data_IF_843505510442
#
_entry.id   IF_843505510442
#
_cell.length_a   1.000
_cell.length_b   1.000
_cell.length_c   1.000
_cell.angle_alpha   90.00
_cell.angle_beta   90.00
_cell.angle_gamma   90.00
#
_symmetry.space_group_name_H-M   'P 1'
#
loop_
_entity.id
_entity.type
_entity.pdbx_description
1 polymer ?
#
# COMPACT_ATOMS: atom_id res chain seq x y z
N UNK A 1 37.07 25.89 -49.58
CA UNK A 1 36.62 26.77 -50.87
C UNK A 1 35.73 25.82 -52.04
N UNK A 2 34.35 26.31 -51.10
CA UNK A 2 32.98 27.58 -51.83
C UNK A 2 32.71 26.55 -52.55
N UNK A 3 31.33 26.46 -52.01
CA UNK A 3 29.76 26.74 -52.27
C UNK A 3 28.95 26.52 -53.69
N UNK A 4 27.62 25.94 -53.78
CA UNK A 4 26.51 26.13 -53.22
C UNK A 4 25.76 25.37 -54.12
N UNK A 5 24.67 24.66 -53.02
CA UNK A 5 22.99 24.67 -53.35
C UNK A 5 22.09 24.09 -54.58
N UNK A 6 21.25 23.78 -54.03
CA UNK A 6 19.54 23.39 -54.26
C UNK A 6 18.85 22.18 -54.88
N UNK A 7 18.34 21.71 -54.03
CA UNK A 7 16.33 21.06 -53.54
C UNK A 7 15.92 20.76 -54.54
N UNK A 8 14.60 19.94 -55.26
CA UNK A 8 14.14 19.26 -53.46
C UNK A 8 12.90 18.52 -54.56
N UNK A 9 12.51 17.38 -54.06
CA UNK A 9 11.14 16.39 -54.57
C UNK A 9 9.83 17.35 -54.99
N UNK A 10 9.19 16.85 -55.92
CA UNK A 10 7.93 16.91 -56.48
C UNK A 10 6.72 15.57 -56.87
N UNK A 11 6.27 15.02 -55.56
CA UNK A 11 5.26 14.04 -55.36
C UNK A 11 3.42 14.67 -55.61
N UNK A 12 3.00 14.99 -56.40
CA UNK A 12 1.53 15.36 -56.65
C UNK A 12 1.00 13.88 -56.33
N UNK A 13 -0.16 14.09 -54.87
CA UNK A 13 -1.16 13.13 -54.88
C UNK A 13 -2.34 14.22 -53.93
N UNK A 14 -3.01 14.54 -54.65
CA UNK A 14 -4.22 15.00 -54.18
C UNK A 14 -5.21 14.85 -53.16
N UNK A 15 -5.37 15.78 -52.17
CA UNK A 15 -6.13 16.02 -50.73
C UNK A 15 -7.12 16.50 -51.36
N UNK A 16 -8.77 15.96 -50.78
CA UNK A 16 -9.97 16.57 -50.81
C UNK A 16 -10.09 17.55 -49.75
N UNK A 17 -10.07 19.04 -49.92
CA UNK A 17 -10.59 19.71 -49.14
C UNK A 17 -12.06 19.43 -48.18
N UNK A 18 -12.22 19.94 -46.99
CA UNK A 18 -13.33 19.59 -45.96
C UNK A 18 -14.17 19.91 -46.20
N UNK A 19 -15.57 19.22 -46.72
CA UNK A 19 -16.66 20.04 -46.54
C UNK A 19 -17.32 20.45 -45.49
N UNK A 20 -17.86 21.36 -45.38
CA UNK A 20 -18.33 22.65 -44.11
C UNK A 20 -19.78 22.24 -44.69
N UNK A 21 -20.41 21.66 -43.72
CA UNK A 21 -21.78 21.69 -43.97
C UNK A 21 -22.25 21.96 -43.24
N UNK A 22 -23.44 22.97 -43.03
CA UNK A 22 -23.96 24.16 -42.09
C UNK A 22 -25.29 23.24 -41.50
N UNK A 23 -25.21 22.30 -40.57
CA UNK A 23 -25.83 21.54 -39.72
C UNK A 23 -25.88 21.72 -38.48
N UNK A 24 -26.33 22.20 -36.93
CA UNK A 24 -25.58 21.83 -35.82
C UNK A 24 -26.60 20.74 -35.46
N UNK A 25 -25.74 20.05 -34.28
CA UNK A 25 -25.79 19.36 -33.23
C UNK A 25 -27.34 18.74 -33.68
N UNK A 26 -27.14 17.03 -33.58
CA UNK A 26 -28.05 16.12 -32.93
C UNK A 26 -27.00 15.25 -32.68
N UNK A 27 -26.63 14.92 -31.71
CA UNK A 27 -25.83 13.97 -30.88
C UNK A 27 -27.28 12.63 -31.27
N UNK A 28 -26.82 11.60 -31.76
CA UNK A 28 -27.77 10.46 -31.85
C UNK A 28 -27.50 9.86 -30.64
N UNK A 29 -28.73 9.72 -30.30
CA UNK A 29 -27.69 8.98 -28.59
C UNK A 29 -27.86 7.22 -28.62
N UNK A 30 -28.38 6.98 -29.78
CA UNK A 30 -28.49 5.44 -30.37
C UNK A 30 -26.87 4.76 -30.85
N UNK A 31 -26.08 6.11 -31.39
CA UNK A 31 -25.05 5.35 -32.12
C UNK A 31 -23.76 5.05 -31.04
N UNK A 32 -24.06 4.55 -29.65
CA UNK A 32 -23.20 3.57 -28.95
C UNK A 32 -23.46 2.40 -29.20
N UNK A 33 -24.28 1.42 -30.06
CA UNK A 33 -24.45 0.43 -30.01
C UNK A 33 -24.03 -0.19 -31.66
N UNK A 34 -23.27 0.05 -32.67
CA UNK A 34 -22.69 -0.26 -33.65
C UNK A 34 -21.36 -0.86 -33.26
N UNK A 35 -21.83 -2.12 -32.78
CA UNK A 35 -20.91 -3.76 -33.27
C UNK A 35 -20.74 -3.83 -34.48
N UNK A 36 -19.44 -3.34 -34.96
CA UNK A 36 -18.66 -3.40 -36.21
C UNK A 36 -18.31 -4.71 -36.40
N UNK A 37 -18.99 -5.84 -37.32
CA UNK A 37 -18.58 -6.90 -37.49
C UNK A 37 -17.98 -6.35 -38.67
N UNK A 38 -16.49 -6.33 -38.96
CA UNK A 38 -15.85 -6.72 -40.49
C UNK A 38 -14.50 -6.35 -39.95
N UNK A 39 -13.42 -7.11 -39.81
CA UNK A 39 -12.04 -7.72 -40.10
C UNK A 39 -11.14 -6.25 -40.27
N UNK A 40 -10.90 -6.14 -39.18
CA UNK A 40 -9.90 -5.48 -38.57
C UNK A 40 -9.66 -4.62 -37.06
N UNK A 41 -9.20 -5.40 -36.27
CA UNK A 41 -8.76 -5.26 -34.76
C UNK A 41 -9.89 -4.58 -33.94
N UNK A 42 -11.09 -5.16 -33.75
CA UNK A 42 -12.51 -4.60 -33.16
C UNK A 42 -12.08 -3.19 -32.31
N UNK A 43 -12.34 -1.96 -32.48
CA UNK A 43 -12.62 -0.79 -31.65
C UNK A 43 -13.63 -1.46 -30.55
N UNK A 44 -13.58 -1.80 -29.45
CA UNK A 44 -14.51 -2.45 -28.05
C UNK A 44 -15.52 -0.36 -28.00
N UNK A 45 -16.95 -0.13 -28.28
CA UNK A 45 -17.62 0.46 -27.99
C UNK A 45 -16.99 1.23 -26.16
N UNK A 46 -17.73 2.38 -26.30
CA UNK A 46 -17.05 2.58 -24.71
C UNK A 46 -18.17 2.08 -23.51
N UNK A 47 -19.27 1.73 -24.21
CA UNK A 47 -19.87 0.48 -23.29
C UNK A 47 -19.47 -0.70 -23.16
N UNK A 48 -18.82 -1.46 -23.72
CA UNK A 48 -18.11 -2.41 -23.96
C UNK A 48 -16.73 -2.21 -22.88
N UNK A 49 -16.18 -1.33 -23.67
CA UNK A 49 -14.89 -1.04 -22.07
C UNK A 49 -15.24 -0.10 -20.91
N UNK A 50 -16.17 0.15 -20.53
CA UNK A 50 -16.75 0.53 -19.27
C UNK A 50 -17.05 -0.68 -18.69
N UNK A 51 -17.85 -1.83 -19.43
CA UNK A 51 -18.42 -3.26 -18.76
C UNK A 51 -16.65 -4.01 -18.36
N UNK A 52 -15.73 -3.51 -19.21
CA UNK A 52 -14.79 -4.70 -19.41
C UNK A 52 -14.13 -3.95 -17.93
N UNK A 53 -14.29 -2.81 -17.63
CA UNK A 53 -13.36 -2.06 -16.31
C UNK A 53 -14.08 -2.47 -15.13
N UNK A 54 -15.22 -2.16 -15.17
CA UNK A 54 -15.99 -2.57 -14.37
C UNK A 54 -16.10 -4.00 -13.70
N UNK A 55 -15.96 -5.30 -14.66
CA UNK A 55 -15.73 -6.54 -14.53
C UNK A 55 -14.72 -6.40 -14.09
N UNK A 56 -13.04 -6.13 -14.62
CA UNK A 56 -11.83 -6.37 -13.98
C UNK A 56 -11.74 -5.50 -12.65
N UNK A 57 -12.56 -4.31 -12.18
CA UNK A 57 -12.01 -3.96 -10.72
C UNK A 57 -12.79 -5.20 -9.82
N UNK A 58 -13.86 -5.43 -10.31
CA UNK A 58 -15.03 -6.33 -9.06
C UNK A 58 -13.96 -7.80 -8.99
N UNK A 59 -13.47 -8.47 -10.36
CA UNK A 59 -13.14 -9.88 -10.21
C UNK A 59 -11.20 -9.92 -10.03
N UNK A 60 -10.69 -9.03 -10.25
CA UNK A 60 -9.19 -9.23 -10.40
C UNK A 60 -8.61 -8.12 -9.60
N UNK A 61 -9.04 -7.22 -8.73
CA UNK A 61 -8.62 -5.68 -7.96
C UNK A 61 -9.38 -6.40 -6.17
N UNK A 62 -10.30 -6.31 -6.68
CA UNK A 62 -11.20 -6.12 -4.94
C UNK A 62 -10.91 -7.24 -4.05
N UNK A 63 -11.11 -8.33 -4.63
CA UNK A 63 -10.21 -9.48 -3.68
C UNK A 63 -9.11 -9.19 -2.81
N UNK A 64 -8.51 -7.91 -2.88
CA UNK A 64 -7.57 -7.18 -1.92
C UNK A 64 -7.75 -6.45 -1.36
N UNK A 65 -8.88 -6.21 -1.15
CA UNK A 65 -9.69 -5.36 0.14
C UNK A 65 -10.30 -6.20 1.14
N UNK A 66 -10.44 -7.73 0.79
CA UNK A 66 -11.42 -8.63 1.75
C UNK A 66 -10.34 -9.12 2.99
N UNK A 67 -11.47 -8.89 4.10
CA UNK A 67 -11.49 -9.61 4.99
C UNK A 67 -10.08 -11.15 5.25
N UNK A 68 -10.94 -12.14 4.11
CA UNK A 68 -10.20 -13.33 4.02
C UNK A 68 -10.30 -13.63 2.40
N UNK A 69 -9.13 -14.47 2.26
CA UNK A 69 -8.87 -15.35 0.77
C UNK A 69 -9.78 -16.16 0.77
N UNK A 70 -10.98 -16.55 1.71
CA UNK A 70 -11.92 -17.62 1.50
C UNK A 70 -12.41 -17.61 0.55
N UNK A 71 -13.14 -18.09 -0.62
CA UNK A 71 -13.87 -17.54 -2.07
C UNK A 71 -15.55 -17.36 -1.86
N UNK A 72 -15.93 -18.05 -0.74
CA UNK A 72 -17.30 -17.63 -0.24
C UNK A 72 -17.14 -15.97 0.05
N UNK A 73 -16.48 -15.88 1.50
CA UNK A 73 -16.13 -14.45 1.82
C UNK A 73 -16.07 -13.49 0.32
N UNK A 74 -15.39 -13.51 -0.57
CA UNK A 74 -15.32 -12.93 -1.57
C UNK A 74 -16.19 -13.56 -2.67
N UNK A 75 -17.08 -14.01 -2.92
CA UNK A 75 -17.94 -13.81 -3.35
C UNK A 75 -18.92 -13.14 -2.82
N UNK A 76 -19.44 -13.28 -1.66
CA UNK A 76 -20.46 -12.64 -0.92
C UNK A 76 -20.20 -11.30 -0.80
N UNK A 77 -19.04 -11.00 -0.94
CA UNK A 77 -18.61 -9.18 -0.77
C UNK A 77 -18.82 -8.63 -2.51
N UNK A 78 -18.34 -9.52 -3.18
CA UNK A 78 -18.75 -9.57 -4.61
C UNK A 78 -20.36 -9.20 -5.01
N UNK A 79 -20.91 -9.87 -4.79
CA UNK A 79 -22.62 -10.15 -4.91
C UNK A 79 -23.05 -9.01 -4.11
N UNK A 80 -22.76 -8.55 -3.01
CA UNK A 80 -23.32 -7.27 -2.74
C UNK A 80 -22.84 -6.12 -2.63
N UNK A 81 -21.71 -5.83 -3.80
CA UNK A 81 -21.17 -4.66 -4.15
C UNK A 81 -21.96 -4.65 -5.81
N UNK A 82 -22.12 -5.39 -6.51
CA UNK A 82 -22.23 -5.39 -7.82
C UNK A 82 -24.13 -5.51 -7.32
N UNK A 83 -24.44 -5.66 -6.41
CA UNK A 83 -26.16 -5.51 -6.54
C UNK A 83 -26.17 -4.07 -5.84
N UNK A 84 -25.35 -3.27 -4.97
CA UNK A 84 -25.53 -2.02 -4.88
C UNK A 84 -25.08 -0.66 -6.10
N UNK A 85 -24.27 -1.41 -6.78
CA UNK A 85 -23.88 -0.51 -8.13
C UNK A 85 -24.45 -0.43 -9.11
N UNK A 86 -25.67 -1.55 -9.18
CA UNK A 86 -26.81 -1.44 -9.85
C UNK A 86 -27.90 -0.68 -9.60
N UNK A 87 -27.90 -0.52 -7.90
CA UNK A 87 -28.69 0.44 -7.53
C UNK A 87 -28.31 1.71 -7.40
N UNK A 88 -27.19 2.14 -7.55
CA UNK A 88 -26.55 3.23 -7.59
C UNK A 88 -25.14 3.64 -8.50
N UNK A 89 -25.90 4.59 -9.43
CA UNK A 89 -25.08 4.44 -10.68
C UNK A 89 -23.46 5.82 -9.95
N UNK A 90 -23.51 5.81 -9.21
CA UNK A 90 -22.48 7.03 -8.35
C UNK A 90 -21.51 5.46 -8.27
N UNK A 91 -21.79 4.52 -7.39
CA UNK A 91 -20.59 3.54 -7.37
C UNK A 91 -20.96 2.85 -8.58
N UNK A 92 -20.80 2.37 -9.23
CA UNK A 92 -21.19 1.98 -10.43
C UNK A 92 -19.87 2.69 -11.52
N UNK A 93 -20.07 4.35 -11.42
CA UNK A 93 -19.13 5.04 -12.22
C UNK A 93 -17.74 4.68 -11.17
N UNK A 94 -17.44 4.91 -10.04
CA UNK A 94 -16.64 4.64 -9.32
C UNK A 94 -15.72 2.92 -9.26
N UNK A 95 -16.57 2.20 -9.71
CA UNK A 95 -16.03 0.68 -10.03
C UNK A 95 -15.64 1.03 -11.45
N UNK A 96 -16.04 1.62 -12.61
CA UNK A 96 -15.38 1.87 -13.33
C UNK A 96 -14.47 2.46 -13.10
N UNK A 97 -14.24 3.71 -12.65
CA UNK A 97 -12.88 4.55 -12.42
C UNK A 97 -11.55 3.76 -12.10
N UNK A 98 -12.05 3.14 -11.05
CA UNK A 98 -11.44 1.58 -10.52
C UNK A 98 -10.68 1.18 -11.48
N UNK A 99 -11.36 0.39 -11.95
CA UNK A 99 -10.97 -0.27 -12.90
C UNK A 99 -10.22 -0.04 -13.76
N UNK A 100 -10.29 1.24 -14.52
CA UNK A 100 -9.80 1.86 -15.53
C UNK A 100 -8.57 2.49 -15.13
N UNK A 101 -8.46 3.00 -13.86
CA UNK A 101 -7.26 3.66 -13.19
C UNK A 101 -6.16 2.44 -13.32
N UNK A 102 -6.57 1.45 -12.98
CA UNK A 102 -5.56 0.44 -12.90
C UNK A 102 -5.41 -0.37 -14.13
N UNK A 103 -5.65 -0.07 -14.95
CA UNK A 103 -5.69 -1.31 -16.33
C UNK A 103 -4.83 0.01 -16.55
N UNK A 104 -5.50 1.20 -17.04
CA UNK A 104 -4.51 2.35 -17.53
C UNK A 104 -2.76 2.48 -17.05
N UNK A 105 -2.40 2.00 -15.64
CA UNK A 105 -1.46 1.70 -15.06
C UNK A 105 -0.39 0.75 -15.55
N UNK A 106 -1.05 -0.23 -15.93
CA UNK A 106 -0.27 -1.47 -16.25
C UNK A 106 -0.28 -1.46 -17.71
N UNK A 107 -1.18 -1.38 -18.48
CA UNK A 107 -1.68 -1.01 -20.23
C UNK A 107 -1.22 -0.48 -20.72
N UNK A 108 -1.49 -0.44 -22.12
CA UNK A 108 -1.24 0.55 -23.26
C UNK A 108 -2.29 1.68 -22.54
N UNK A 109 -1.73 3.10 -23.53
CA UNK A 109 -2.54 4.20 -23.38
C UNK A 109 -3.33 4.16 -24.45
N UNK A 110 -4.32 3.47 -24.43
CA UNK A 110 -5.81 3.57 -25.19
C UNK A 110 -6.47 4.77 -24.97
N UNK A 111 -6.67 5.85 -25.97
CA UNK A 111 -7.14 6.96 -26.07
C UNK A 111 -8.85 6.61 -25.63
N UNK A 112 -9.62 5.55 -25.63
CA UNK A 112 -10.61 5.10 -25.45
C UNK A 112 -10.89 5.05 -23.75
N UNK A 113 -10.09 3.55 -23.06
CA UNK A 113 -9.77 3.68 -21.76
C UNK A 113 -9.49 4.79 -21.10
N UNK A 114 -8.46 5.93 -21.83
CA UNK A 114 -8.59 6.79 -20.77
C UNK A 114 -9.90 7.85 -20.94
N UNK A 115 -10.94 8.45 -21.91
CA UNK A 115 -11.75 8.94 -22.40
C UNK A 115 -13.06 7.68 -21.09
N UNK A 116 -13.15 6.82 -20.41
CA UNK A 116 -13.85 6.39 -20.10
C UNK A 116 -13.14 6.56 -18.34
N UNK A 117 -11.81 6.36 -18.32
CA UNK A 117 -11.24 6.82 -17.44
C UNK A 117 -11.88 8.57 -16.59
N UNK A 118 -11.97 8.93 -17.67
CA UNK A 118 -12.19 10.46 -17.32
C UNK A 118 -13.55 10.91 -17.19
N UNK A 119 -14.42 10.26 -17.58
CA UNK A 119 -15.57 10.60 -17.66
C UNK A 119 -16.29 9.87 -16.11
N UNK A 120 -15.50 8.45 -15.94
CA UNK A 120 -16.45 8.27 -14.99
C UNK A 120 -15.89 8.33 -13.80
N UNK A 121 -14.37 9.59 -13.94
CA UNK A 121 -13.98 10.01 -12.63
C UNK A 121 -14.80 11.31 -12.36
N UNK A 122 -15.70 12.13 -13.27
CA UNK A 122 -16.16 13.21 -13.11
C UNK A 122 -17.77 12.53 -12.94
N UNK A 123 -18.41 11.45 -13.70
CA UNK A 123 -18.99 11.34 -13.19
C UNK A 123 -19.82 10.69 -11.56
N UNK A 124 -18.44 10.21 -11.04
CA UNK A 124 -18.57 9.98 -9.58
C UNK A 124 -18.39 11.31 -8.94
N UNK A 125 -17.67 11.97 -9.15
CA UNK A 125 -18.02 13.22 -8.30
C UNK A 125 -19.17 13.91 -8.13
N UNK A 126 -19.60 14.02 -9.27
CA UNK A 126 -20.74 15.01 -9.85
C UNK A 126 -22.14 13.82 -9.04
N UNK A 127 -22.06 12.55 -8.96
CA UNK A 127 -23.03 11.96 -8.18
C UNK A 127 -23.30 11.62 -6.51
N UNK A 128 -21.83 11.52 -6.50
CA UNK A 128 -21.82 11.46 -4.79
C UNK A 128 -21.97 12.31 -4.03
N UNK A 129 -21.56 13.69 -5.23
CA UNK A 129 -21.77 14.95 -3.87
C UNK A 129 -23.25 15.16 -3.53
N UNK A 130 -23.85 14.86 -4.75
CA UNK A 130 -26.00 15.09 -4.75
C UNK A 130 -26.21 13.99 -3.93
N UNK A 131 -25.88 12.60 -3.82
CA UNK A 131 -25.85 11.25 -2.92
C UNK A 131 -25.72 11.96 -1.34
N UNK A 132 -24.52 12.55 -1.14
CA UNK A 132 -24.09 13.35 0.24
C UNK A 132 -24.86 14.27 0.78
N UNK A 133 -25.40 15.14 -0.11
CA UNK A 133 -26.30 16.22 0.00
C UNK A 133 -27.93 15.76 0.41
N UNK A 134 -28.25 14.83 -0.64
CA UNK A 134 -29.56 13.94 -0.17
C UNK A 134 -29.35 13.15 1.31
N UNK A 135 -28.19 12.55 1.77
CA UNK A 135 -28.35 11.71 3.01
C UNK A 135 -28.12 12.81 4.13
N UNK A 136 -27.76 14.03 4.44
CA UNK A 136 -27.90 15.68 4.87
C UNK A 136 -29.91 15.80 5.08
N UNK A 137 -29.84 16.06 3.64
CA UNK A 137 -31.25 16.49 4.11
C UNK A 137 -32.12 15.43 4.14
N UNK A 138 -32.39 13.95 4.10
CA UNK A 138 -33.06 13.17 5.01
C UNK A 138 -33.50 13.30 6.26
N UNK A 139 -32.37 13.76 6.84
CA UNK A 139 -32.69 13.17 8.30
C UNK A 139 -32.52 12.10 9.09
N UNK A 140 -32.55 10.89 8.36
CA UNK A 140 -32.60 9.72 8.56
C UNK A 140 -31.04 9.02 9.26
N UNK A 141 -31.53 9.14 10.82
CA UNK A 141 -30.51 8.86 12.11
C UNK A 141 -29.72 7.08 11.48
N UNK A 142 -29.27 6.89 10.31
CA UNK A 142 -29.29 5.30 9.59
C UNK A 142 -29.98 4.46 10.55
N UNK A 143 -30.96 4.30 11.20
CA UNK A 143 -31.92 3.56 11.88
C UNK A 143 -32.76 2.62 10.79
N UNK A 144 -32.69 2.96 9.97
CA UNK A 144 -33.31 1.88 8.99
C UNK A 144 -32.19 1.21 8.19
N UNK A 145 -32.53 -0.03 7.50
CA UNK A 145 -31.41 -0.88 7.24
C UNK A 145 -31.06 -0.24 6.07
N UNK A 146 -31.83 0.40 4.75
CA UNK A 146 -31.68 1.09 3.73
C UNK A 146 -31.04 2.31 3.59
N UNK A 147 -31.53 2.86 4.82
CA UNK A 147 -30.26 4.35 4.92
C UNK A 147 -29.40 4.02 5.54
N UNK A 148 -28.47 2.92 6.26
CA UNK A 148 -27.34 2.47 6.45
C UNK A 148 -26.88 1.82 5.04
N UNK A 149 -27.31 0.98 3.94
CA UNK A 149 -26.74 0.92 3.10
C UNK A 149 -26.58 1.56 2.24
N UNK A 150 -27.44 2.51 1.69
CA UNK A 150 -26.93 3.65 1.20
C UNK A 150 -26.01 4.45 1.02
N UNK A 151 -25.56 4.88 2.83
CA UNK A 151 -24.28 5.53 3.27
C UNK A 151 -23.35 4.56 3.44
N UNK A 152 -23.08 3.32 3.54
CA UNK A 152 -22.43 2.80 3.09
C UNK A 152 -21.67 2.43 1.48
N UNK A 153 -22.49 3.10 1.21
CA UNK A 153 -22.27 3.13 -0.59
C UNK A 153 -21.73 4.26 -0.81
N UNK A 154 -22.39 5.27 -0.60
CA UNK A 154 -21.21 6.47 -0.45
C UNK A 154 -20.02 6.13 0.06
N UNK A 155 -19.70 5.73 1.18
CA UNK A 155 -18.50 5.75 2.02
C UNK A 155 -17.86 5.26 0.75
N UNK A 156 -18.08 3.80 0.71
CA UNK A 156 -17.69 2.96 -0.90
C UNK A 156 -17.05 3.79 -1.55
N UNK A 157 -18.22 4.77 -2.44
CA UNK A 157 -17.45 5.47 -3.80
C UNK A 157 -16.39 6.42 -3.49
N UNK A 158 -16.51 7.08 -2.22
CA UNK A 158 -15.38 8.47 -1.59
C UNK A 158 -14.24 6.96 -0.86
N UNK A 159 -14.21 6.16 -0.37
CA UNK A 159 -13.09 5.07 -0.77
C UNK A 159 -12.25 4.90 -1.55
N UNK A 160 -13.09 4.74 -2.78
CA UNK A 160 -12.29 4.79 -4.68
C UNK A 160 -12.19 5.89 -4.80
N UNK A 161 -12.29 6.68 -5.47
CA UNK A 161 -12.21 8.00 -4.56
C UNK A 161 -10.91 8.46 -4.10
N UNK A 162 -10.57 8.46 -3.04
CA UNK A 162 -9.08 8.36 -1.75
C UNK A 162 -8.48 7.60 -2.31
N UNK A 163 -8.79 6.35 -2.50
CA UNK A 163 -7.32 5.61 -3.19
C UNK A 163 -6.40 6.06 -4.71
N UNK A 164 -7.83 6.20 -5.49
CA UNK A 164 -7.39 6.38 -7.04
C UNK A 164 -7.21 7.69 -7.28
N UNK A 165 -7.64 8.71 -6.47
CA UNK A 165 -7.65 10.07 -6.62
C UNK A 165 -7.69 10.58 -8.13
N UNK A 166 -6.96 12.12 -8.35
CA UNK A 166 -7.66 12.15 -10.01
C UNK A 166 -6.78 11.39 -10.78
N UNK A 167 -7.40 11.44 -12.09
CA UNK A 167 -6.53 10.60 -12.90
C UNK A 167 -5.09 11.23 -13.36
N UNK A 168 -4.55 10.77 -12.96
CA UNK A 168 -2.97 11.09 -13.39
C UNK A 168 -2.04 9.93 -13.96
N UNK A 169 -1.52 10.44 -15.22
CA UNK A 169 -0.38 10.04 -16.15
C UNK A 169 1.06 9.00 -15.26
N UNK A 170 0.43 8.45 -15.05
CA UNK A 170 1.35 7.58 -14.10
C UNK A 170 1.62 6.31 -14.52
N UNK A 171 2.53 5.70 -14.79
CA UNK A 171 2.90 4.40 -15.19
C UNK A 171 3.94 3.32 -14.00
N UNK A 172 3.37 2.30 -13.63
CA UNK A 172 4.07 1.17 -13.08
C UNK A 172 5.08 0.53 -14.06
N UNK A 173 5.99 -0.04 -13.44
CA UNK A 173 7.24 -0.88 -14.56
C UNK A 173 6.54 -2.05 -14.14
N UNK A 174 6.02 -2.99 -15.10
CA UNK A 174 5.78 -4.30 -14.72
C UNK A 174 6.98 -5.11 -14.91
N UNK A 175 8.11 -4.87 -13.70
CA UNK A 175 8.65 -5.96 -13.21
C UNK A 175 8.37 -6.90 -12.57
N UNK A 176 7.41 -7.33 -12.07
CA UNK A 176 7.20 -8.87 -11.57
C UNK A 176 5.65 -9.15 -11.66
N UNK A 177 6.44 -10.33 -10.74
CA UNK A 177 5.00 -11.64 -11.41
C UNK A 177 3.88 -11.91 -10.83
N UNK A 178 3.09 -13.04 -10.15
CA UNK A 178 1.99 -13.20 -9.64
C UNK A 178 1.25 -11.80 -9.19
N UNK A 179 -0.52 -12.04 -9.52
CA UNK A 179 -1.40 -10.98 -9.67
C UNK A 179 -1.19 -10.16 -8.14
N UNK A 180 -0.76 -10.90 -7.05
CA UNK A 180 -0.46 -9.80 -5.77
C UNK A 180 0.28 -9.06 -5.47
N UNK A 181 1.35 -9.17 -6.51
CA UNK A 181 2.28 -8.32 -6.44
C UNK A 181 2.20 -6.89 -7.29
N UNK A 182 1.29 -7.08 -8.24
CA UNK A 182 0.94 -6.30 -9.21
C UNK A 182 -0.14 -4.96 -8.48
N UNK A 183 -0.95 -5.53 -7.81
CA UNK A 183 -2.07 -4.63 -6.58
C UNK A 183 -0.66 -3.93 -6.10
N UNK A 184 0.17 -4.92 -4.93
CA UNK A 184 0.96 -4.55 -4.13
C UNK A 184 1.77 -3.01 -5.00
N UNK A 185 1.99 -3.52 -5.89
CA UNK A 185 2.81 -2.56 -7.16
C UNK A 185 2.20 -1.33 -7.09
N UNK A 186 1.17 -1.46 -7.69
CA UNK A 186 -0.45 -0.66 -7.53
C UNK A 186 -0.90 0.78 -6.32
N UNK A 187 -0.90 -0.41 -5.62
CA UNK A 187 -1.43 0.54 -4.55
C UNK A 187 0.13 1.19 -3.47
N UNK A 188 0.83 0.31 -3.83
CA UNK A 188 1.55 1.01 -2.73
C UNK A 188 2.39 1.88 -3.52
N UNK A 189 2.10 2.35 -4.66
CA UNK A 189 2.93 3.45 -6.09
C UNK A 189 2.15 4.43 -5.48
N UNK A 190 0.58 4.59 -5.29
CA UNK A 190 -0.26 5.44 -4.88
C UNK A 190 0.03 6.54 -3.72
N UNK A 191 0.44 7.97 -3.66
CA UNK A 191 -0.40 8.87 -2.90
C UNK A 191 -2.06 9.07 -3.06
N UNK A 192 -2.49 8.57 -1.55
CA UNK A 192 -3.86 9.24 -1.77
C UNK A 192 -4.48 10.04 -1.79
N UNK A 193 -5.69 10.62 -2.19
CA UNK A 193 -5.98 11.90 -2.41
C UNK A 193 -6.26 12.88 -1.22
N UNK A 194 -6.02 13.58 -0.60
CA UNK A 194 -6.07 14.40 0.54
C UNK A 194 -7.42 14.49 0.69
N UNK A 195 -8.35 15.25 0.28
CA UNK A 195 -9.24 15.63 0.19
C UNK A 195 -10.80 14.88 0.72
N UNK A 196 -10.66 13.47 -0.55
CA UNK A 196 -11.70 12.38 -0.29
C UNK A 196 -11.21 11.72 0.88
N UNK A 197 -9.83 11.62 0.94
CA UNK A 197 -9.25 10.95 2.61
C UNK A 197 -9.81 11.44 3.86
N UNK A 198 -9.54 12.61 3.52
CA UNK A 198 -10.03 13.50 4.53
C UNK A 198 -11.81 13.29 5.25
N UNK A 199 -12.67 13.51 3.65
CA UNK A 199 -14.15 13.30 3.81
C UNK A 199 -14.42 11.47 4.30
N UNK A 200 -13.43 10.37 3.82
CA UNK A 200 -13.96 9.42 4.22
C UNK A 200 -13.63 8.83 5.79
N UNK A 201 -12.84 9.47 6.33
CA UNK A 201 -12.46 9.57 8.03
C UNK A 201 -13.89 10.56 8.33
N UNK A 202 -13.67 11.47 8.16
CA UNK A 202 -14.76 12.41 8.85
C UNK A 202 -16.59 11.70 8.71
N UNK A 203 -16.61 11.36 7.48
CA UNK A 203 -17.90 10.66 7.42
C UNK A 203 -18.25 9.11 7.95
N UNK A 204 -17.37 8.63 8.59
CA UNK A 204 -16.90 7.17 8.53
C UNK A 204 -17.00 7.90 10.86
N UNK A 205 -16.57 8.99 11.22
CA UNK A 205 -16.14 9.00 12.52
C UNK A 205 -18.19 9.40 12.96
N UNK A 206 -18.63 10.53 11.49
CA UNK A 206 -20.02 10.87 12.30
C UNK A 206 -20.72 9.86 12.26
N UNK A 207 -20.38 8.69 11.98
CA UNK A 207 -21.23 7.30 11.83
C UNK A 207 -21.38 6.84 13.32
N UNK A 208 -20.03 6.84 13.92
CA UNK A 208 -19.64 6.11 15.17
C UNK A 208 -18.88 5.20 14.87
N UNK A 209 -17.84 5.59 14.18
CA UNK A 209 -16.44 4.66 14.19
C UNK A 209 -16.89 3.39 12.87
N UNK A 210 -15.69 2.69 12.60
CA UNK A 210 -15.91 1.57 11.91
C UNK A 210 -16.66 0.20 12.56
N UNK A 211 -17.05 0.00 13.79
CA UNK A 211 -18.18 -0.46 14.05
C UNK A 211 -19.90 -0.41 13.36
N UNK A 212 -19.90 0.42 13.18
CA UNK A 212 -21.03 1.61 12.89
C UNK A 212 -21.55 1.03 11.36
N UNK A 213 -20.29 0.38 10.29
CA UNK A 213 -20.07 0.27 9.07
C UNK A 213 -20.87 -0.71 8.81
N UNK A 214 -22.17 -0.66 8.38
CA UNK A 214 -23.31 -1.76 7.80
C UNK A 214 -22.04 -2.91 7.32
N UNK A 215 -21.48 -2.88 6.11
CA UNK A 215 -20.91 -3.46 5.11
C UNK A 215 -19.22 -3.90 5.88
N UNK A 216 -19.48 -5.40 6.88
CA UNK A 216 -17.70 -5.72 7.42
C UNK A 216 -16.69 -5.36 6.14
N UNK A 217 -16.70 -5.77 4.76
CA UNK A 217 -15.33 -5.82 4.17
C UNK A 217 -15.31 -4.02 3.84
N UNK A 218 -15.93 -3.23 4.04
CA UNK A 218 -16.27 -1.31 3.83
C UNK A 218 -15.06 -1.75 4.55
N UNK A 219 -15.37 -2.18 6.46
CA UNK A 219 -14.92 -1.22 7.24
C UNK A 219 -13.50 -1.71 7.26
N UNK A 220 -13.12 -3.19 6.98
CA UNK A 220 -11.70 -3.35 6.70
C UNK A 220 -10.76 -2.69 5.96
N UNK A 221 -11.60 -2.29 4.70
CA UNK A 221 -10.79 -1.16 3.76
C UNK A 221 -10.93 -0.02 4.43
N UNK A 222 -11.64 0.58 5.00
CA UNK A 222 -11.05 1.69 5.37
C UNK A 222 -10.13 2.05 6.58
N UNK A 223 -10.23 0.60 7.46
CA UNK A 223 -9.03 0.60 7.79
C UNK A 223 -7.59 0.03 7.88
N UNK A 224 -7.92 -0.04 6.53
CA UNK A 224 -6.60 -0.43 5.67
C UNK A 224 -6.07 0.59 4.99
N UNK A 225 -6.73 1.54 4.81
CA UNK A 225 -6.68 2.60 4.22
C UNK A 225 -6.43 3.77 5.55
N UNK A 226 -6.92 3.44 6.84
CA UNK A 226 -6.34 4.51 7.85
C UNK A 226 -4.93 4.29 8.52
N UNK A 227 -4.58 2.68 8.12
CA UNK A 227 -3.46 2.17 8.59
C UNK A 227 -2.44 2.74 8.06
N UNK A 228 -2.64 2.41 6.15
CA UNK A 228 -1.37 3.22 5.25
C UNK A 228 -0.94 4.36 5.42
N UNK A 229 -2.25 5.35 5.76
CA UNK A 229 -1.95 6.78 6.21
C UNK A 229 -1.53 7.23 7.08
N UNK A 230 -1.12 6.16 8.13
CA UNK A 230 -1.16 6.32 9.27
C UNK A 230 0.88 5.79 9.26
N UNK A 231 1.19 4.42 8.43
CA UNK A 231 2.23 4.61 8.43
C UNK A 231 3.18 5.28 7.82
N UNK A 232 2.25 5.90 6.97
CA UNK A 232 3.55 6.99 5.65
C UNK A 232 3.62 8.21 6.65
N UNK A 233 2.83 8.73 7.66
CA UNK A 233 3.00 9.54 8.27
C UNK A 233 3.77 9.62 9.77
N UNK A 234 3.77 8.38 10.55
CA UNK A 234 4.07 7.41 11.82
C UNK A 234 3.52 7.74 13.05
N UNK A 235 1.82 8.30 12.33
CA UNK A 235 1.14 8.59 13.47
C UNK A 235 0.00 7.14 13.96
N UNK A 236 -0.65 7.42 15.27
CA UNK A 236 -1.81 6.41 15.43
C UNK A 236 -2.69 6.29 13.99
N UNK A 237 -3.33 5.53 14.37
CA UNK A 237 -4.46 5.40 13.17
C UNK A 237 -5.42 5.63 14.12
N UNK A 238 -6.34 6.62 12.93
CA UNK A 238 -8.21 7.27 13.83
C UNK A 238 -8.55 6.29 13.81
N UNK A 239 -8.67 5.46 13.70
CA UNK A 239 -9.83 4.41 14.05
C UNK A 239 -9.24 3.11 14.82
N UNK A 240 -10.03 2.90 15.88
CA UNK A 240 -9.76 1.69 16.41
C UNK A 240 -10.31 0.39 16.11
N UNK A 241 -9.23 -0.39 16.11
CA UNK A 241 -9.75 -2.22 16.03
C UNK A 241 -11.44 -2.63 15.69
N UNK A 242 -11.79 -2.42 14.81
CA UNK A 242 -13.37 -3.47 14.68
C UNK A 242 -13.95 -5.04 14.96
N UNK A 243 -12.50 -5.42 15.24
CA UNK A 243 -12.54 -6.84 15.62
C UNK A 243 -12.02 -7.17 16.65
N UNK A 244 -12.23 -8.44 17.68
CA UNK A 244 -11.37 -9.11 18.65
C UNK A 244 -9.69 -8.93 18.09
N UNK A 245 -8.97 -9.02 19.09
CA UNK A 245 -7.06 -9.19 18.70
C UNK A 245 -6.73 -10.49 18.81
N UNK A 246 -7.78 -10.91 19.88
CA UNK A 246 -7.19 -12.41 20.55
C UNK A 246 -7.44 -13.56 20.14
N UNK A 247 -8.63 -13.41 19.09
CA UNK A 247 -8.95 -14.91 18.32
C UNK A 247 -7.58 -15.12 17.29
N UNK A 248 -7.41 -13.78 16.30
CA UNK A 248 -6.46 -13.88 15.49
C UNK A 248 -4.93 -14.37 15.97
N UNK A 249 -4.44 -13.48 16.75
CA UNK A 249 -3.39 -13.79 17.71
C UNK A 249 -3.18 -15.22 18.13
N UNK A 250 -4.17 -15.92 18.74
CA UNK A 250 -4.04 -17.26 19.12
C UNK A 250 -4.16 -17.87 17.76
N UNK A 251 -4.92 -18.31 16.70
CA UNK A 251 -4.67 -18.84 15.91
C UNK A 251 -3.50 -18.95 15.89
N UNK A 252 -2.82 -17.61 15.57
CA UNK A 252 -1.40 -17.36 14.90
C UNK A 252 -0.25 -18.49 16.12
N UNK A 253 -0.37 -18.01 17.08
CA UNK A 253 0.42 -19.10 17.74
C UNK A 253 0.67 -20.75 17.78
N UNK A 254 -1.42 -20.95 17.68
CA UNK A 254 -1.17 -22.04 17.61
C UNK A 254 -0.65 -23.01 16.09
N UNK A 255 -0.38 -22.08 15.21
CA UNK A 255 -0.12 -22.70 13.77
C UNK A 255 1.57 -22.33 13.96
N UNK A 256 2.09 -21.25 14.11
CA UNK A 256 3.48 -21.33 14.46
C UNK A 256 4.12 -20.86 15.73
N UNK A 257 3.68 -22.15 17.11
CA UNK A 257 4.28 -21.57 18.37
C UNK A 257 6.03 -21.05 17.90
N UNK A 258 6.14 -20.49 19.54
CA UNK A 258 7.33 -19.46 19.44
C UNK A 258 8.07 -20.67 20.40
N UNK A 259 9.31 -20.81 19.71
CA UNK A 259 10.70 -21.30 20.18
C UNK A 259 11.13 -20.52 21.50
N UNK A 260 11.38 -20.74 22.85
CA UNK A 260 11.17 -19.90 24.48
C UNK A 260 12.14 -18.88 24.02
N UNK A 261 12.76 -18.89 23.31
CA UNK A 261 14.38 -17.81 23.48
C UNK A 261 14.10 -16.87 22.30
N UNK A 262 13.08 -16.56 21.66
CA UNK A 262 12.74 -15.63 20.70
C UNK A 262 12.88 -13.98 21.47
N UNK A 263 12.87 -13.16 20.69
CA UNK A 263 12.94 -11.39 20.71
C UNK A 263 13.77 -11.04 22.29
N UNK A 264 14.88 -12.12 22.73
CA UNK A 264 15.86 -11.47 24.04
C UNK A 264 16.65 -10.26 23.84
N UNK A 265 16.54 -9.83 22.51
CA UNK A 265 17.01 -8.01 22.70
C UNK A 265 15.92 -7.36 22.57
N UNK A 266 15.16 -7.62 23.07
CA UNK A 266 14.13 -6.29 23.49
C UNK A 266 13.79 -6.47 24.88
N UNK A 267 14.25 -7.43 25.44
CA UNK A 267 14.27 -7.87 27.06
C UNK A 267 14.59 -6.97 27.96
N UNK A 268 15.59 -5.88 27.84
CA UNK A 268 15.77 -4.70 28.96
C UNK A 268 14.21 -3.82 28.32
N UNK A 269 13.48 -4.19 27.77
CA UNK A 269 12.00 -3.37 27.97
C UNK A 269 10.95 -4.28 28.78
N UNK A 270 11.34 -4.92 28.75
CA UNK A 270 10.04 -5.50 30.19
C UNK A 270 9.71 -4.62 31.31
N UNK A 271 10.68 -4.01 31.85
CA UNK A 271 10.31 -3.51 33.72
C UNK A 271 10.08 -1.77 32.74
N UNK A 272 9.79 -1.78 32.09
CA UNK A 272 9.69 -0.03 31.07
C UNK A 272 8.30 -0.15 31.35
N UNK A 273 7.52 1.27 31.22
CA UNK A 273 6.41 1.86 30.95
C UNK A 273 6.00 0.73 29.52
N UNK A 274 4.83 0.61 29.41
CA UNK A 274 4.74 0.05 28.07
C UNK A 274 5.58 -1.56 27.05
N UNK A 275 6.64 -1.25 28.25
CA UNK A 275 7.63 -2.35 27.39
C UNK A 275 6.76 -3.78 27.53
N UNK A 276 5.87 -4.39 27.91
CA UNK A 276 5.56 -5.56 28.44
C UNK A 276 4.66 -6.08 26.94
N UNK A 277 4.00 -5.05 26.84
CA UNK A 277 3.14 -4.71 25.52
C UNK A 277 3.61 -5.27 24.30
N UNK A 278 4.51 -4.13 24.62
CA UNK A 278 5.45 -4.29 23.07
C UNK A 278 6.62 -5.96 22.82
N UNK A 279 6.98 -6.21 24.06
CA UNK A 279 7.43 -7.21 23.93
C UNK A 279 6.53 -7.92 23.35
N UNK A 280 5.15 -8.60 23.41
CA UNK A 280 4.18 -9.23 23.16
C UNK A 280 4.01 -9.18 21.65
N UNK A 281 3.51 -7.83 21.46
CA UNK A 281 3.92 -7.53 19.72
C UNK A 281 4.80 -8.16 19.03
N UNK A 282 6.16 -7.81 19.56
CA UNK A 282 7.60 -8.49 18.70
C UNK A 282 7.52 -10.17 18.88
N UNK A 283 6.75 -10.70 19.51
CA UNK A 283 6.94 -12.14 19.70
C UNK A 283 5.54 -12.65 18.79
N UNK A 284 4.38 -11.79 18.28
CA UNK A 284 3.31 -12.13 17.49
C UNK A 284 4.01 -11.55 15.89
N UNK A 285 4.99 -10.80 16.36
CA UNK A 285 5.24 -10.28 14.90
C UNK A 285 6.55 -11.63 14.50
N UNK A 286 6.96 -12.02 15.25
CA UNK A 286 8.18 -13.26 15.35
C UNK A 286 7.14 -14.48 14.73
N UNK A 287 5.79 -14.64 15.34
CA UNK A 287 5.31 -15.53 15.11
C UNK A 287 4.12 -15.62 13.30
N UNK A 288 4.30 -14.29 13.00
CA UNK A 288 3.68 -14.09 12.03
C UNK A 288 4.64 -14.22 10.80
N UNK A 289 5.84 -14.10 11.20
CA UNK A 289 7.05 -14.51 10.20
C UNK A 289 7.34 -15.89 9.97
N UNK A 290 6.98 -17.08 11.15
CA UNK A 290 6.87 -18.16 10.69
C UNK A 290 5.93 -18.89 10.12
N UNK A 291 4.71 -18.46 10.51
CA UNK A 291 3.66 -18.50 9.56
C UNK A 291 3.57 -18.32 8.25
N UNK A 292 3.80 -16.90 7.62
CA UNK A 292 4.38 -16.46 6.38
C UNK A 292 5.45 -17.42 5.83
N UNK A 293 6.63 -18.02 6.52
CA UNK A 293 7.66 -18.76 6.37
C UNK A 293 6.83 -19.95 5.53
N UNK A 294 6.22 -21.00 6.16
CA UNK A 294 5.19 -22.24 6.55
C UNK A 294 4.43 -22.09 4.79
N UNK A 295 3.35 -20.45 4.52
CA UNK A 295 2.70 -20.35 3.60
C UNK A 295 3.60 -20.38 2.03
N UNK A 296 4.86 -19.87 1.92
CA UNK A 296 5.73 -19.56 0.93
C UNK A 296 6.31 -21.02 0.65
N UNK A 297 6.75 -21.99 1.35
CA UNK A 297 7.49 -23.32 1.52
C UNK A 297 5.92 -24.17 0.88
N UNK A 298 5.13 -24.62 1.63
CA UNK A 298 4.16 -25.15 1.29
C UNK A 298 2.60 -24.36 1.23
N UNK A 299 1.79 -24.44 0.07
CA UNK A 299 0.65 -23.40 0.04
C UNK A 299 -0.61 -24.13 0.55
N UNK A 300 -0.20 -26.04 0.47
CA UNK A 300 -1.03 -26.48 0.75
C UNK A 300 -0.88 -26.73 2.81
N UNK A 301 -0.38 -25.58 3.26
CA UNK A 301 -0.15 -25.95 5.10
C UNK A 301 -1.75 -25.64 5.62
N UNK A 302 -3.03 -24.49 4.78
CA UNK A 302 -4.41 -24.78 5.06
C UNK A 302 -4.42 -23.67 5.85
N UNK A 303 -3.00 -22.90 5.73
CA UNK A 303 -3.13 -21.17 6.79
C UNK A 303 -4.07 -20.05 5.17
N UNK A 304 -4.84 -19.78 5.83
CA UNK A 304 -5.89 -18.61 5.44
C UNK A 304 -5.27 -17.45 5.14
N UNK A 305 -4.53 -17.12 3.94
CA UNK A 305 -4.11 -15.76 3.92
C UNK A 305 -4.15 -15.04 4.16
N UNK A 306 -5.50 -14.62 4.05
CA UNK A 306 -6.45 -13.62 4.62
C UNK A 306 -6.25 -13.11 6.28
N UNK A 307 -6.28 -14.31 6.51
CA UNK A 307 -6.02 -14.41 8.28
C UNK A 307 -4.25 -13.20 8.86
N UNK A 308 -3.66 -14.06 7.82
CA UNK A 308 -1.94 -13.46 8.02
C UNK A 308 -1.91 -12.04 7.84
N UNK A 309 -2.79 -12.00 6.71
CA UNK A 309 -2.98 -10.02 6.31
C UNK A 309 -3.27 -9.29 7.42
N UNK A 310 -4.95 -10.18 7.60
CA UNK A 310 -5.23 -9.46 8.66
C UNK A 310 -4.52 -9.14 10.47
N UNK A 311 -3.79 -10.04 10.40
CA UNK A 311 -2.75 -10.53 11.70
C UNK A 311 -1.56 -9.43 11.91
N UNK A 312 -1.46 -9.56 9.87
CA UNK A 312 -0.18 -7.94 9.99
C UNK A 312 -0.94 -6.97 10.19
N UNK A 313 -1.97 -6.63 9.60
CA UNK A 313 -2.67 -5.41 9.77
C UNK A 313 -2.72 -4.84 11.22
N UNK A 314 -2.93 -5.99 12.11
CA UNK A 314 -3.28 -5.84 13.31
C UNK A 314 -2.22 -5.08 14.36
N UNK A 315 -1.35 -6.36 14.12
CA UNK A 315 0.69 -5.72 14.64
C UNK A 315 0.83 -4.70 13.97
N UNK A 316 0.66 -3.95 13.00
CA UNK A 316 0.81 -2.50 12.72
C UNK A 316 0.02 -1.79 13.55
N UNK A 317 -0.92 -1.73 13.50
CA UNK A 317 -2.15 -1.10 14.76
C UNK A 317 -1.64 -0.88 15.78
N UNK A 318 -1.51 -2.37 16.45
CA UNK A 318 -0.88 -1.98 17.59
C UNK A 318 0.24 -0.94 17.95
N UNK A 319 1.53 -1.64 17.25
CA UNK A 319 2.71 -0.60 17.22
C UNK A 319 2.24 0.60 17.06
N UNK A 320 1.96 1.12 16.33
CA UNK A 320 1.33 2.42 16.02
C UNK A 320 0.56 3.20 17.22
N UNK A 321 0.11 2.53 18.03
CA UNK A 321 -0.80 2.71 18.80
C UNK A 321 -0.04 2.33 20.30
N UNK A 322 1.26 1.84 20.07
CA UNK A 322 2.03 1.83 21.63
C UNK A 322 2.45 3.20 21.68
N UNK A 323 2.14 4.03 23.55
CA UNK A 323 1.54 5.04 23.80
C UNK A 323 3.73 5.68 23.38
N UNK A 324 4.44 6.85 23.18
CA UNK A 324 5.80 7.07 22.97
C UNK A 324 5.77 7.95 24.39
N UNK A 325 7.16 7.79 24.75
CA UNK A 325 7.16 8.37 26.37
C UNK A 325 8.45 9.46 26.34
N UNK A 326 9.38 9.48 27.46
CA UNK A 326 10.86 9.91 27.19
C UNK A 326 11.65 9.37 26.56
N UNK A 327 11.39 7.94 27.43
CA UNK A 327 12.17 6.83 27.14
C UNK A 327 13.07 6.61 25.66
N UNK A 328 14.18 7.22 25.66
CA UNK A 328 14.52 6.86 23.85
C UNK A 328 14.67 5.69 23.53
N UNK A 329 15.21 4.65 23.87
CA UNK A 329 15.75 3.62 23.88
C UNK A 329 14.23 2.79 23.49
N UNK A 330 13.44 2.92 24.07
CA UNK A 330 11.86 2.47 23.89
C UNK A 330 11.36 3.40 22.56
N UNK A 331 11.77 4.74 22.31
CA UNK A 331 11.18 4.88 21.27
C UNK A 331 11.62 4.50 20.17
N UNK A 332 13.05 4.67 19.79
CA UNK A 332 13.74 4.08 19.03
C UNK A 332 13.35 2.50 18.91
N UNK A 333 13.20 1.52 19.12
CA UNK A 333 12.68 0.07 19.12
C UNK A 333 11.37 0.34 18.72
N UNK A 334 9.94 1.18 19.33
CA UNK A 334 9.06 1.33 18.70
C UNK A 334 8.85 1.84 17.18
N UNK A 335 9.76 2.75 16.92
CA UNK A 335 9.92 3.21 15.66
C UNK A 335 10.44 2.51 14.31
N UNK A 336 11.91 1.91 15.10
CA UNK A 336 12.32 0.80 14.19
C UNK A 336 11.32 -0.54 13.93
N UNK A 337 10.55 -0.95 14.65
CA UNK A 337 9.31 -2.19 14.99
C UNK A 337 8.25 -1.88 13.72
N UNK A 338 8.05 -0.42 14.22
CA UNK A 338 7.14 -0.34 13.17
C UNK A 338 7.44 -0.30 11.16
N UNK A 339 8.66 0.16 11.68
CA UNK A 339 9.56 0.03 10.54
C UNK A 339 9.66 -0.94 9.72
N UNK A 340 10.08 -1.65 10.26
CA UNK A 340 10.21 -3.23 10.10
C UNK A 340 8.97 -3.80 9.75
N UNK A 341 7.72 -3.94 10.62
CA UNK A 341 6.41 -4.43 10.13
C UNK A 341 5.56 -3.70 8.92
N UNK A 342 5.89 -2.55 8.39
CA UNK A 342 5.75 -1.53 6.87
C UNK A 342 6.23 -3.03 6.32
N UNK A 343 7.79 -3.48 5.99
CA UNK A 343 8.39 -3.99 5.11
C UNK A 343 8.65 -5.90 4.89
N UNK A 344 7.92 -6.31 6.23
CA UNK A 344 8.60 -7.59 6.52
C UNK A 344 8.11 -8.59 5.88
N UNK A 345 6.61 -8.63 5.48
CA UNK A 345 5.69 -9.68 4.46
C UNK A 345 6.39 -9.38 2.79
N UNK A 346 6.13 -7.66 2.36
CA UNK A 346 6.44 -7.83 1.30
C UNK A 346 6.92 -6.50 1.40
N UNK A 347 8.01 -5.76 0.35
CA UNK A 347 8.68 -4.42 0.50
C UNK A 347 7.89 -3.62 -0.12
N UNK A 348 7.68 -2.76 0.09
CA UNK A 348 7.12 -1.35 -0.38
C UNK A 348 7.75 -0.76 -1.07
N UNK A 349 7.21 -0.41 -2.88
CA UNK A 349 7.86 0.58 -3.25
C UNK A 349 8.61 2.11 -3.03
N UNK A 350 9.57 2.42 -3.26
CA UNK A 350 10.16 3.74 -3.08
C UNK A 350 9.38 4.53 -3.51
N UNK A 351 7.94 4.54 -3.16
CA UNK A 351 7.38 5.78 -3.84
C UNK A 351 6.63 6.54 -2.37
N UNK A 352 6.46 7.46 -2.75
CA UNK A 352 5.47 8.53 -1.14
C UNK A 352 6.64 8.71 -0.10
N UNK A 353 5.57 9.23 1.00
CA UNK A 353 6.36 9.78 2.02
C UNK A 353 6.80 8.68 3.16
N UNK A 354 6.71 7.45 3.00
CA UNK A 354 7.28 6.68 3.93
C UNK A 354 8.40 6.05 4.26
N UNK A 355 8.95 6.02 3.44
CA UNK A 355 10.79 5.94 3.52
C UNK A 355 11.23 6.78 3.96
N UNK A 356 10.88 8.06 3.55
CA UNK A 356 11.81 9.72 4.11
C UNK A 356 11.41 9.94 5.14
N UNK A 357 10.17 9.30 5.66
CA UNK A 357 9.07 9.81 6.94
C UNK A 357 10.20 8.73 8.22
N UNK A 358 9.99 7.38 7.56
CA UNK A 358 11.00 6.62 8.43
C UNK A 358 12.34 6.26 8.36
N UNK A 359 12.93 6.85 7.83
CA UNK A 359 14.73 6.66 7.42
C UNK A 359 14.88 8.22 8.38
N UNK A 360 14.26 9.22 8.23
CA UNK A 360 14.44 10.59 9.34
C UNK A 360 14.10 10.18 10.43
N UNK A 361 12.71 9.74 11.34
CA UNK A 361 12.79 9.37 12.37
C UNK A 361 13.81 8.72 12.86
N UNK A 362 14.21 7.74 12.18
CA UNK A 362 14.92 6.28 13.03
C UNK A 362 16.66 7.41 13.01
N UNK A 363 16.97 7.82 11.64
CA UNK A 363 18.14 8.34 12.24
C UNK A 363 18.26 9.53 13.07
N UNK A 364 17.18 10.40 13.52
CA UNK A 364 17.09 11.21 14.88
C UNK A 364 17.49 10.47 15.86
N UNK A 365 16.56 9.83 15.99
CA UNK A 365 16.66 8.83 17.14
C UNK A 365 18.09 7.68 17.41
N UNK A 366 18.34 7.58 16.44
CA UNK A 366 19.73 6.92 16.43
C UNK A 366 20.98 8.25 16.89
N UNK A 367 20.86 9.06 15.95
CA UNK A 367 21.74 10.53 16.23
C UNK A 367 21.63 10.54 18.00
N UNK A 368 20.27 11.12 18.76
CA UNK A 368 20.14 11.18 19.70
C UNK A 368 20.69 9.84 20.55
N UNK A 369 20.59 8.30 20.31
CA UNK A 369 21.36 7.48 21.31
C UNK A 369 22.59 7.93 21.11
N UNK A 370 23.30 8.06 19.87
CA UNK A 370 24.66 8.11 19.63
C UNK A 370 25.31 9.34 21.01
N UNK A 371 24.94 10.46 20.86
CA UNK A 371 25.22 11.26 21.65
C UNK A 371 25.50 11.17 23.48
N UNK A 372 23.99 10.03 23.27
CA UNK A 372 24.18 9.34 24.93
C UNK A 372 25.26 8.02 25.12
N UNK A 373 25.77 7.59 24.03
CA UNK A 373 27.25 6.42 23.99
C UNK A 373 26.02 5.23 24.24
N UNK A 374 24.93 4.98 23.73
CA UNK A 374 23.86 4.21 23.53
C UNK A 374 24.53 2.98 22.47
N UNK A 375 25.79 3.37 21.83
CA UNK A 375 26.16 2.17 20.97
C UNK A 375 27.36 1.18 22.11
N UNK A 376 27.70 1.85 23.43
CA UNK A 376 28.52 1.02 24.26
C UNK A 376 27.70 0.43 25.26
N UNK A 377 26.70 1.02 25.56
CA UNK A 377 25.50 0.13 26.10
C UNK A 377 24.58 -0.90 25.45
N UNK A 378 24.02 -0.34 24.14
CA UNK A 378 23.04 -1.30 23.85
C UNK A 378 23.68 -1.05 21.81
N UNK A 379 25.08 -1.93 21.31
CA UNK A 379 25.44 -1.87 19.92
C UNK A 379 24.67 -2.57 19.09
N UNK A 380 24.16 -3.92 20.12
CA UNK A 380 23.55 -4.85 19.31
C UNK A 380 22.17 -4.38 18.40
N UNK A 381 21.22 -3.35 19.46
CA UNK A 381 20.14 -2.51 19.08
C UNK A 381 20.18 -1.65 18.09
N UNK A 382 21.32 -0.65 18.48
CA UNK A 382 21.53 0.05 16.93
C UNK A 382 22.05 -0.13 15.87
N UNK A 383 22.81 -1.36 15.68
CA UNK A 383 23.03 -2.25 14.60
C UNK A 383 21.93 -2.71 13.87
N UNK A 384 21.16 -3.12 14.69
CA UNK A 384 19.94 -3.84 14.09
C UNK A 384 18.85 -2.63 13.31
N UNK A 385 18.41 -1.05 14.41
CA UNK A 385 18.11 0.30 14.00
C UNK A 385 18.63 1.06 12.60
N UNK A 386 19.70 0.69 12.41
CA UNK A 386 20.96 1.48 11.39
C UNK A 386 21.06 0.80 9.89
N UNK A 387 21.10 -0.89 10.55
CA UNK A 387 19.96 -1.79 8.67
C UNK A 387 19.07 -1.41 8.66
N UNK A 388 18.08 -1.55 9.34
CA UNK A 388 16.62 -1.04 9.32
C UNK A 388 16.92 0.22 8.41
N UNK A 389 17.02 1.26 9.49
CA UNK A 389 16.82 2.67 8.42
C UNK A 389 17.96 3.30 7.61
N UNK A 390 18.98 2.37 7.11
CA UNK A 390 19.75 2.22 6.02
C UNK A 390 19.06 1.32 4.83
N UNK A 391 18.47 0.11 4.74
CA UNK A 391 17.33 0.03 4.16
C UNK A 391 16.38 0.40 3.55
N UNK A 392 15.58 1.30 4.37
CA UNK A 392 14.40 2.85 4.11
C UNK A 392 15.24 3.46 3.59
N UNK A 393 16.20 3.87 3.61
CA UNK A 393 16.84 5.20 3.03
C UNK A 393 16.98 5.10 1.69
N UNK A 394 16.82 3.79 1.11
CA UNK A 394 17.12 3.71 -0.64
C UNK A 394 16.32 4.35 -1.30
N UNK A 395 17.28 5.44 -2.25
CA UNK A 395 16.69 6.13 -3.30
C UNK A 395 16.63 7.40 -2.32
N UNK A 396 17.38 7.92 -0.94
CA UNK A 396 17.52 8.95 -0.46
C UNK A 396 18.90 9.21 -0.52
N UNK A 397 18.77 10.62 -0.25
CA UNK A 397 20.19 11.44 0.28
C UNK A 397 20.43 11.17 1.89
N UNK A 398 19.72 10.27 2.30
CA UNK A 398 19.74 9.88 4.11
C UNK A 398 20.90 8.63 3.83
N UNK A 399 21.14 8.07 2.96
CA UNK A 399 21.64 6.60 2.78
C UNK A 399 23.33 6.58 3.04
N UNK A 400 24.06 7.46 3.05
CA UNK A 400 25.57 7.91 3.34
C UNK A 400 25.41 8.21 4.98
N UNK A 401 24.52 8.69 5.30
CA UNK A 401 24.50 8.90 7.26
C UNK A 401 24.40 7.76 7.53
N UNK A 402 23.39 6.77 7.04
CA UNK A 402 23.45 5.39 7.62
C UNK A 402 24.76 4.68 7.28
N UNK A 403 25.42 4.37 6.35
CA UNK A 403 25.96 3.65 6.14
C UNK A 403 27.51 4.70 7.18
N UNK A 404 27.79 5.75 7.61
CA UNK A 404 28.38 6.14 8.65
C UNK A 404 28.60 5.48 9.65
N UNK A 405 27.08 5.44 10.34
CA UNK A 405 26.91 5.04 11.33
C UNK A 405 27.18 3.30 11.81
N UNK A 406 28.02 2.76 10.64
CA UNK A 406 28.27 1.44 10.78
C UNK A 406 29.65 1.24 11.56
N UNK A 407 30.38 2.46 10.96
CA UNK A 407 31.79 2.31 11.70
C UNK A 407 31.45 2.06 13.19
N UNK A 408 30.45 2.56 14.04
CA UNK A 408 30.14 2.03 15.66
C UNK A 408 29.98 0.72 15.98
N UNK A 409 30.20 0.20 14.59
CA UNK A 409 29.15 -1.77 15.05
C UNK A 409 29.48 -1.96 15.15
N UNK A 410 29.25 -3.11 16.34
CA UNK A 410 30.16 -4.25 17.05
C UNK A 410 30.50 -5.33 15.84
N UNK A 411 30.07 -5.37 14.79
CA UNK A 411 30.43 -6.37 13.98
C UNK A 411 30.73 -5.48 12.73
N UNK A 412 32.48 -5.93 12.42
CA UNK A 412 33.10 -5.64 11.46
C UNK A 412 32.23 -5.24 9.99
N UNK A 413 31.68 -4.57 9.35
CA UNK A 413 31.28 -3.99 7.97
C UNK A 413 31.91 -4.78 7.15
N UNK A 414 32.16 -5.85 6.70
CA UNK A 414 33.02 -6.85 5.54
C UNK A 414 31.57 -7.96 5.12
N UNK A 415 31.78 -7.89 4.15
CA UNK A 415 30.72 -9.18 3.20
C UNK A 415 30.36 -10.39 4.10
N UNK A 416 31.35 -10.54 4.09
CA UNK A 416 31.51 -12.52 4.65
C UNK A 416 30.89 -12.37 5.67
N UNK A 417 30.63 -11.11 6.81
CA UNK A 417 30.29 -10.65 8.65
C UNK A 417 28.33 -11.02 8.65
N UNK A 418 27.79 -10.71 7.08
CA UNK A 418 26.76 -10.83 7.22
C UNK A 418 25.42 -11.46 7.93
N UNK A 419 26.38 -12.80 8.27
CA UNK A 419 25.50 -13.62 8.94
C UNK A 419 25.94 -13.49 10.58
N UNK A 420 26.67 -12.93 10.73
CA UNK A 420 26.73 -12.38 12.12
C UNK A 420 25.62 -11.22 12.27
N UNK A 421 25.30 -10.16 11.06
CA UNK A 421 24.36 -9.31 11.54
C UNK A 421 22.87 -9.96 11.61
N UNK A 422 22.70 -10.95 10.38
CA UNK A 422 21.67 -11.82 11.04
C UNK A 422 21.05 -12.96 12.14
N UNK A 423 22.34 -13.29 12.59
CA UNK A 423 22.06 -13.68 14.16
C UNK A 423 21.64 -12.93 15.26
N UNK A 424 22.50 -11.82 14.76
CA UNK A 424 22.07 -10.38 15.61
C UNK A 424 20.47 -10.14 15.82
N UNK A 425 20.39 -10.27 14.46
CA UNK A 425 18.71 -9.59 14.45
C UNK A 425 17.57 -10.76 14.64
N UNK A 426 18.19 -11.78 14.29
CA UNK A 426 17.16 -13.28 15.41
C UNK A 426 16.77 -13.00 16.88
N UNK A 427 17.83 -11.89 17.21
CA UNK A 427 17.61 -11.84 18.78
C UNK A 427 16.44 -10.25 19.00
N UNK A 428 15.99 -9.41 17.84
CA UNK A 428 15.13 -8.60 17.88
C UNK A 428 14.06 -9.12 16.75
N UNK A 429 14.18 -8.95 15.98
CA UNK A 429 13.24 -9.37 14.65
C UNK A 429 13.86 -9.68 13.68
N UNK A 430 14.01 -11.22 13.09
CA UNK A 430 14.57 -11.94 12.06
C UNK A 430 14.43 -10.87 10.70
N UNK A 431 15.76 -10.29 10.24
CA UNK A 431 15.70 -10.35 8.23
C UNK A 431 15.41 -11.46 7.52
N UNK A 432 14.24 -11.90 6.92
CA UNK A 432 13.83 -12.31 6.12
C UNK A 432 12.91 -12.32 4.73
N UNK A 433 12.96 -13.17 3.92
CA UNK A 433 12.89 -13.06 2.37
C UNK A 433 13.18 -11.88 2.05
N UNK A 434 12.51 -10.94 0.89
CA UNK A 434 12.76 -10.00 0.52
C UNK A 434 13.26 -8.85 1.19
N UNK A 435 12.88 -8.62 2.39
CA UNK A 435 13.52 -7.58 3.56
C UNK A 435 14.57 -7.89 3.87
N UNK A 436 15.46 -9.55 4.05
CA UNK A 436 16.79 -9.77 4.21
C UNK A 436 17.66 -9.46 3.15
N UNK A 437 17.36 -9.15 1.94
CA UNK A 437 17.77 -9.09 0.66
C UNK A 437 18.07 -7.87 0.81
N UNK A 438 17.20 -6.75 0.64
CA UNK A 438 17.18 -5.28 0.77
C UNK A 438 18.21 -4.91 1.54
N UNK A 439 18.25 -5.44 3.14
CA UNK A 439 19.00 -5.11 3.73
C UNK A 439 20.60 -5.60 3.78
N UNK A 440 20.99 -7.09 3.08
CA UNK A 440 21.91 -6.84 2.52
C UNK A 440 22.30 -6.24 1.36
N UNK A 441 21.59 -5.82 1.14
CA UNK A 441 21.92 -4.44 -0.13
C UNK A 441 22.75 -3.42 0.15
N UNK A 442 21.52 -3.00 1.08
CA UNK A 442 22.50 -1.98 2.18
C UNK A 442 24.09 -2.23 3.04
N UNK A 443 23.89 -3.41 3.31
CA UNK A 443 25.10 -3.91 4.37
C UNK A 443 26.11 -3.98 3.17
N UNK A 444 26.21 -4.65 2.06
CA UNK A 444 27.16 -4.59 0.71
C UNK A 444 27.47 -3.13 0.40
N UNK A 445 26.87 -2.38 0.13
CA UNK A 445 26.98 -0.85 -0.23
C UNK A 445 28.07 -0.21 0.72
N UNK A 446 27.81 -0.21 1.86
CA UNK A 446 28.58 -0.18 3.21
C UNK A 446 29.90 -0.90 3.45
N UNK A 447 29.61 -1.79 2.82
CA UNK A 447 31.07 -2.56 3.08
C UNK A 447 31.99 -1.97 1.75
N UNK A 448 31.78 -1.83 0.51
CA UNK A 448 31.92 -1.01 -0.44
C UNK A 448 32.70 -0.07 -0.12
N UNK A 449 31.59 1.14 -0.01
CA UNK A 449 32.13 2.17 0.72
C UNK A 449 33.07 2.76 1.69
N UNK A 450 32.91 1.46 2.87
CA UNK A 450 34.00 1.95 4.33
C UNK A 450 35.48 0.73 3.68
N UNK A 451 35.05 0.00 2.84
CA UNK A 451 36.43 -0.57 2.38
C UNK A 451 37.72 0.13 1.95
N UNK A 452 38.51 0.71 2.70
CA UNK A 452 40.01 1.34 2.55
C UNK A 452 40.13 1.01 0.92
N UNK A 453 40.06 2.53 0.37
CA UNK A 453 41.06 2.17 -1.13
C UNK A 453 42.43 1.66 -1.18
N UNK A 454 42.94 0.64 -0.91
CA UNK A 454 43.93 0.53 -1.16
C UNK A 454 44.46 -0.92 -1.96
N UNK A 455 45.27 -0.48 -2.72
CA UNK A 455 44.93 -1.06 -4.41
C UNK A 455 45.00 -0.10 -5.26
N UNK A 456 44.96 0.62 -5.57
CA UNK A 456 45.19 1.15 -6.92
C UNK A 456 46.37 1.55 -7.58
N UNK A 457 47.60 1.98 -6.66
CA UNK A 457 48.83 2.02 -6.93
C UNK A 457 50.11 0.95 -6.78
N UNK A 458 49.93 -0.08 -7.71
CA UNK A 458 51.17 -0.40 -7.25
C UNK A 458 51.67 -1.03 -8.84
#
# INVERSE_FOLDING_TARGET
MSRSSSEGDQSLSTSPSPRSDPSGGLFDPFDVLNVSSNGARSSMSTVGQSQMMFRTAIIEQWPSFALSSRAQDIETWRTATVTLALQHAYLASAIIYAGSSYQYFFGARDPASNFVRMTAYNDTLRQVRKAIEALVDDGCTGATPDARAKADTVVLAVALLAIHGPPVDMQGSTLVGPQQMKDYEYYGSRTWEPTHLHALLCLTKQRGGLQHVGMQSLAGMILTIDLVDSLLTLRQPTFPLFFPPGPLLQSLRTIAPLPGTVCQGFRFLRNRRHGQRFVSITQDVHALLNAYSMVLQDPAVGIDFGQLVATWRLLQHQALTVATGGDLLFNLCRAAVVVFLAECLEPLPVVGAFHRNSSRSLMLLIDECDKRDCWLSCPDLLLWASILGGYVSRGSALRPWYIQQLRSSPVAVQKERWGEVLRLGDGFLPFRHRQADGCFGFWREACEWLTPSSFLDS
#
